data_IF_498500892284
#
_entry.id   IF_498500892284
#
_cell.length_a   1.000
_cell.length_b   1.000
_cell.length_c   1.000
_cell.angle_alpha   90.00
_cell.angle_beta   90.00
_cell.angle_gamma   90.00
#
_symmetry.space_group_name_H-M   'P 1'
#
loop_
_entity.id
_entity.type
_entity.pdbx_description
1 polymer ?
#
# COMPACT_ATOMS: atom_id res chain seq x y z
N UNK A 1 -30.74 -27.44 9.68
CA UNK A 1 -31.02 -27.59 7.81
C UNK A 1 -29.90 -28.23 7.84
N UNK A 2 -29.16 -29.39 6.78
CA UNK A 2 -27.78 -29.75 6.27
C UNK A 2 -27.01 -28.37 6.19
N UNK A 3 -25.97 -28.39 6.94
CA UNK A 3 -24.83 -27.07 6.77
C UNK A 3 -24.49 -27.57 5.40
N UNK A 4 -24.67 -26.75 4.18
CA UNK A 4 -23.75 -26.85 2.87
C UNK A 4 -22.67 -25.77 2.87
N UNK A 5 -21.88 -27.24 2.27
CA UNK A 5 -19.77 -26.40 1.69
C UNK A 5 -20.14 -26.73 0.23
N UNK A 6 -19.38 -25.63 -0.10
CA UNK A 6 -19.60 -25.39 -1.71
C UNK A 6 -18.78 -26.92 -2.05
N UNK A 7 -17.27 -27.41 -1.18
CA UNK A 7 -16.75 -28.34 -1.60
C UNK A 7 -17.48 -29.63 -1.92
N UNK A 8 -18.47 -29.77 -1.64
CA UNK A 8 -19.46 -31.08 -1.25
C UNK A 8 -20.23 -30.80 -2.19
N UNK A 9 -21.06 -29.89 -2.39
CA UNK A 9 -22.29 -30.19 -3.67
C UNK A 9 -21.88 -29.79 -4.62
N UNK A 10 -20.75 -29.10 -5.05
CA UNK A 10 -20.48 -28.80 -6.46
C UNK A 10 -19.51 -30.13 -6.78
N UNK A 11 -19.66 -30.98 -6.08
CA UNK A 11 -18.23 -32.34 -6.72
C UNK A 11 -17.72 -31.84 -7.61
N UNK A 12 -16.76 -30.95 -7.13
CA UNK A 12 -15.67 -30.37 -7.70
C UNK A 12 -14.46 -31.61 -8.31
N UNK A 13 -13.98 -31.57 -8.91
CA UNK A 13 -12.23 -32.73 -9.12
C UNK A 13 -11.52 -31.85 -9.07
N UNK A 14 -11.68 -30.83 -9.20
CA UNK A 14 -10.32 -29.82 -8.92
C UNK A 14 -9.63 -29.91 -7.45
N UNK A 15 -8.29 -30.76 -7.25
CA UNK A 15 -8.02 -30.95 -5.74
C UNK A 15 -7.52 -29.91 -5.53
N UNK A 16 -7.42 -28.66 -5.85
CA UNK A 16 -6.55 -27.39 -5.18
C UNK A 16 -7.56 -26.56 -4.12
N UNK A 17 -9.17 -26.82 -4.98
CA UNK A 17 -9.96 -26.81 -3.85
C UNK A 17 -10.27 -27.02 -2.35
N UNK A 18 -9.20 -28.35 -2.28
CA UNK A 18 -9.50 -28.90 -0.86
C UNK A 18 -8.42 -28.07 -0.31
N UNK A 19 -7.60 -27.30 -0.41
CA UNK A 19 -6.67 -26.54 0.53
C UNK A 19 -7.67 -24.85 -0.14
N UNK A 20 -8.66 -24.93 -0.18
CA UNK A 20 -9.00 -23.26 -0.67
C UNK A 20 -9.83 -23.16 1.07
N UNK A 21 -10.05 -21.97 1.32
CA UNK A 21 -10.96 -20.64 2.03
C UNK A 21 -11.98 -21.30 1.77
N UNK A 22 -12.79 -21.96 0.38
CA UNK A 22 -13.94 -22.35 0.23
C UNK A 22 -14.71 -22.99 1.04
N UNK A 23 -13.73 -23.85 1.34
CA UNK A 23 -13.82 -25.41 1.85
C UNK A 23 -14.34 -25.25 3.27
N UNK A 24 -14.30 -24.26 3.86
CA UNK A 24 -14.86 -23.63 5.42
C UNK A 24 -15.88 -22.67 5.24
N UNK A 25 -16.12 -22.18 3.75
CA UNK A 25 -17.65 -21.73 3.91
C UNK A 25 -19.03 -22.66 4.15
N UNK A 26 -19.37 -22.17 5.36
CA UNK A 26 -20.69 -23.17 5.69
C UNK A 26 -21.54 -22.13 5.01
N UNK A 27 -22.35 -22.55 4.10
CA UNK A 27 -24.13 -21.95 4.01
C UNK A 27 -25.37 -22.65 4.36
N UNK A 28 -26.09 -21.74 5.07
CA UNK A 28 -27.19 -22.41 6.00
C UNK A 28 -28.82 -22.82 4.84
N UNK A 29 -28.76 -21.62 3.67
CA UNK A 29 -29.58 -22.13 2.37
C UNK A 29 -28.92 -21.90 1.32
N UNK A 30 -28.71 -22.25 -0.22
CA UNK A 30 -28.43 -21.74 -0.97
C UNK A 30 -29.50 -22.13 -2.26
N UNK A 31 -28.90 -21.13 -2.94
CA UNK A 31 -29.51 -21.77 -5.04
C UNK A 31 -28.64 -22.01 -5.85
N UNK A 32 -28.53 -22.68 -6.76
CA UNK A 32 -27.52 -22.55 -7.48
C UNK A 32 -28.51 -23.22 -9.05
N UNK A 33 -27.68 -22.18 -10.15
CA UNK A 33 -28.11 -22.24 -11.24
C UNK A 33 -27.38 -21.50 -12.51
N UNK A 34 -26.47 -23.17 -13.08
CA UNK A 34 -25.44 -22.55 -14.12
C UNK A 34 -24.28 -22.19 -13.07
N UNK A 35 -23.75 -20.80 -13.92
CA UNK A 35 -22.75 -20.36 -13.04
C UNK A 35 -22.78 -20.02 -11.99
N UNK A 36 -24.14 -19.72 -11.87
CA UNK A 36 -24.47 -18.51 -10.44
C UNK A 36 -25.03 -19.29 -9.30
N UNK A 37 -24.70 -19.12 -7.92
CA UNK A 37 -25.02 -19.65 -7.01
C UNK A 37 -25.71 -18.47 -6.07
N UNK A 38 -26.78 -18.51 -5.41
CA UNK A 38 -27.01 -17.15 -4.34
C UNK A 38 -26.82 -17.82 -2.64
N UNK A 39 -26.53 -17.51 -1.47
CA UNK A 39 -26.61 -18.35 -0.30
C UNK A 39 -26.39 -17.78 1.14
N UNK A 40 -26.96 -18.25 2.24
CA UNK A 40 -26.69 -17.59 3.58
C UNK A 40 -25.47 -17.82 3.96
N UNK A 41 -24.37 -17.23 4.50
CA UNK A 41 -23.40 -17.94 5.04
C UNK A 41 -23.35 -17.85 6.43
N UNK A 42 -23.43 -19.26 7.20
CA UNK A 42 -23.66 -19.18 8.50
C UNK A 42 -22.12 -18.42 8.99
N UNK A 43 -21.98 -17.48 9.61
CA UNK A 43 -20.91 -17.06 10.03
C UNK A 43 -19.83 -17.70 11.33
N UNK A 44 -20.92 -18.20 12.49
CA UNK A 44 -20.08 -19.17 13.27
C UNK A 44 -19.71 -20.60 12.60
N UNK A 45 -20.00 -21.04 11.96
CA UNK A 45 -20.48 -22.32 11.11
C UNK A 45 -18.35 -22.20 10.40
N UNK A 46 -18.31 -21.04 9.70
CA UNK A 46 -17.47 -21.16 8.71
C UNK A 46 -15.86 -20.91 9.72
N UNK A 47 -15.97 -20.93 10.93
CA UNK A 47 -14.53 -20.99 11.62
C UNK A 47 -13.98 -19.24 12.24
N UNK A 48 -13.03 -19.01 13.38
CA UNK A 48 -12.94 -18.13 13.30
C UNK A 48 -12.64 -16.23 12.87
N UNK A 49 -11.89 -16.69 11.86
CA UNK A 49 -12.16 -14.91 10.80
C UNK A 49 -13.35 -14.67 10.66
N UNK A 50 -14.36 -15.76 10.10
CA UNK A 50 -15.93 -14.69 9.65
C UNK A 50 -16.29 -14.91 11.22
N UNK A 51 -16.43 -15.27 12.38
CA UNK A 51 -16.96 -15.24 13.58
C UNK A 51 -16.65 -13.62 13.66
N UNK A 52 -15.19 -13.35 13.66
CA UNK A 52 -14.86 -12.09 14.00
C UNK A 52 -15.88 -10.85 13.35
N UNK A 53 -15.64 -11.06 11.78
CA UNK A 53 -16.53 -10.44 10.90
C UNK A 53 -18.12 -10.51 11.38
N UNK A 54 -18.57 -11.48 11.60
CA UNK A 54 -19.87 -11.46 12.32
C UNK A 54 -20.39 -10.55 13.83
N UNK A 55 -19.24 -10.65 14.54
CA UNK A 55 -18.82 -9.95 15.63
C UNK A 55 -19.25 -7.86 15.41
N UNK A 56 -18.10 -8.31 14.36
CA UNK A 56 -18.04 -6.55 13.73
C UNK A 56 -19.52 -6.29 13.85
N UNK A 57 -20.03 -7.18 12.55
CA UNK A 57 -21.27 -6.56 11.84
C UNK A 57 -22.84 -7.05 12.79
N UNK A 58 -22.35 -7.60 14.09
CA UNK A 58 -23.76 -8.12 14.87
C UNK A 58 -24.51 -8.74 13.92
N UNK A 59 -24.05 -9.66 13.51
CA UNK A 59 -25.03 -10.67 12.40
C UNK A 59 -23.75 -12.07 13.08
N UNK A 60 -24.92 -13.16 12.31
CA UNK A 60 -24.81 -14.52 12.65
C UNK A 60 -24.66 -15.31 11.26
N UNK A 61 -24.92 -14.33 10.18
CA UNK A 61 -25.32 -14.77 9.11
C UNK A 61 -25.34 -13.52 7.86
N UNK A 62 -24.67 -13.91 6.56
CA UNK A 62 -24.76 -12.86 5.69
C UNK A 62 -25.00 -13.49 4.42
N UNK A 63 -25.71 -12.74 3.86
CA UNK A 63 -26.37 -12.97 2.87
C UNK A 63 -25.45 -12.80 1.60
N UNK A 64 -24.86 -13.90 0.26
CA UNK A 64 -23.75 -14.06 -0.96
C UNK A 64 -24.72 -14.47 -1.98
N UNK A 65 -23.50 -13.72 -3.02
CA UNK A 65 -23.96 -14.26 -4.49
C UNK A 65 -22.74 -14.83 -4.75
N UNK A 66 -22.65 -15.66 -5.93
CA UNK A 66 -21.16 -16.23 -6.03
C UNK A 66 -21.70 -16.56 -7.62
N UNK A 67 -20.71 -16.61 -8.30
CA UNK A 67 -20.31 -17.12 -10.08
C UNK A 67 -18.79 -18.16 -10.35
N UNK A 68 -19.00 -19.70 -10.73
CA UNK A 68 -18.19 -20.40 -10.82
C UNK A 68 -18.13 -20.28 -12.61
N UNK A 69 -16.85 -19.76 -12.85
CA UNK A 69 -16.17 -20.10 -13.76
C UNK A 69 -15.16 -21.29 -14.31
N UNK A 70 -15.41 -21.89 -15.42
CA UNK A 70 -14.57 -22.98 -15.96
C UNK A 70 -13.91 -22.90 -17.36
N UNK A 71 -12.77 -22.56 -17.57
CA UNK A 71 -12.00 -22.32 -18.57
C UNK A 71 -10.22 -22.78 -18.43
N UNK A 72 -9.73 -23.19 -19.56
CA UNK A 72 -8.23 -23.57 -19.87
C UNK A 72 -7.89 -24.48 -18.04
N UNK A 73 -8.04 -25.51 -18.15
CA UNK A 73 -7.73 -26.09 -16.76
C UNK A 73 -8.23 -25.59 -15.77
N UNK A 74 -8.52 -24.06 -15.42
CA UNK A 74 -8.59 -23.25 -14.25
C UNK A 74 -10.48 -23.01 -13.81
N UNK A 75 -10.46 -23.22 -12.46
CA UNK A 75 -11.89 -22.73 -12.01
C UNK A 75 -11.91 -21.94 -11.09
N UNK A 76 -12.51 -20.52 -11.30
CA UNK A 76 -12.27 -19.60 -10.62
C UNK A 76 -13.98 -19.37 -9.95
N UNK A 77 -14.05 -19.04 -8.76
CA UNK A 77 -14.98 -18.76 -7.41
C UNK A 77 -14.96 -17.82 -7.60
N UNK A 78 -15.84 -16.69 -7.25
CA UNK A 78 -16.27 -14.81 -6.78
C UNK A 78 -16.95 -15.48 -6.12
N UNK A 79 -17.34 -14.66 -5.01
CA UNK A 79 -18.31 -14.50 -3.71
C UNK A 79 -18.65 -13.00 -3.61
N UNK A 80 -19.50 -12.87 -3.22
CA UNK A 80 -19.33 -11.82 -2.77
C UNK A 80 -20.98 -11.05 -2.04
N UNK A 81 -21.05 -10.48 -0.88
CA UNK A 81 -21.76 -9.78 -0.23
C UNK A 81 -23.25 -9.51 -0.84
N UNK A 82 -24.56 -9.04 -0.28
CA UNK A 82 -25.37 -8.95 -1.05
C UNK A 82 -26.49 -7.77 -0.47
N UNK A 83 -25.63 -7.62 1.12
CA UNK A 83 -26.40 -6.59 1.87
C UNK A 83 -25.37 -5.62 2.19
N UNK A 84 -24.50 -4.32 1.27
CA UNK A 84 -23.68 -3.79 1.62
C UNK A 84 -23.77 -3.06 3.13
N UNK A 85 -25.95 -2.61 3.56
CA UNK A 85 -26.15 -1.49 4.42
C UNK A 85 -25.52 -2.51 5.60
N UNK A 86 -25.29 -3.25 6.15
CA UNK A 86 -25.41 -4.25 7.49
C UNK A 86 -23.71 -3.87 7.07
N UNK A 87 -22.96 -4.62 6.12
CA UNK A 87 -21.19 -3.78 6.45
C UNK A 87 -21.19 -2.62 6.81
N UNK A 88 -22.29 -1.55 6.37
CA UNK A 88 -21.62 -0.10 6.51
C UNK A 88 -22.30 0.13 8.16
N UNK A 89 -23.38 -0.19 8.33
CA UNK A 89 -23.74 -0.20 9.92
C UNK A 89 -22.76 -1.03 11.01
N UNK A 90 -22.32 -2.08 10.30
CA UNK A 90 -21.35 -2.70 11.31
C UNK A 90 -20.22 -2.24 11.58
N UNK A 91 -19.27 -1.64 10.77
CA UNK A 91 -18.26 -0.63 10.53
C UNK A 91 -18.63 0.21 11.09
N UNK A 92 -19.53 1.08 10.67
CA UNK A 92 -19.61 2.61 11.71
C UNK A 92 -19.88 2.32 13.13
N UNK A 93 -20.63 0.99 13.49
CA UNK A 93 -20.61 0.93 14.96
C UNK A 93 -18.97 0.61 15.61
N UNK A 94 -18.31 -0.18 14.63
CA UNK A 94 -17.31 -0.61 15.07
C UNK A 94 -16.17 -0.19 15.52
N UNK A 95 -16.16 0.61 14.37
CA UNK A 95 -15.14 1.71 14.49
C UNK A 95 -15.42 3.50 13.79
N UNK A 96 -15.39 3.71 15.33
CA UNK A 96 -15.86 5.43 15.51
C UNK A 96 -15.23 6.37 15.01
N UNK A 97 -13.84 6.13 14.66
CA UNK A 97 -12.60 6.53 14.06
C UNK A 97 -13.45 7.15 12.67
N UNK A 98 -13.51 6.33 11.88
CA UNK A 98 -14.75 6.07 10.57
C UNK A 98 -16.07 6.32 9.89
N UNK A 99 -16.68 6.14 10.91
CA UNK A 99 -18.30 6.00 11.34
C UNK A 99 -19.01 6.84 10.52
N UNK A 100 -18.96 8.25 10.62
CA UNK A 100 -19.31 9.13 9.73
C UNK A 100 -18.49 9.25 7.95
N UNK A 101 -17.64 8.50 7.27
CA UNK A 101 -16.84 9.16 6.65
C UNK A 101 -17.51 7.50 5.28
N UNK A 102 -18.22 6.33 6.34
CA UNK A 102 -18.61 5.09 5.26
C UNK A 102 -19.41 5.65 4.63
N UNK A 103 -19.00 5.09 3.30
CA UNK A 103 -20.46 5.13 2.18
C UNK A 103 -20.90 4.09 1.43
N UNK A 104 -19.72 3.05 1.11
CA UNK A 104 -19.64 1.74 0.96
C UNK A 104 -19.08 0.51 1.88
N UNK A 105 -19.45 -0.28 2.11
CA UNK A 105 -19.02 -1.74 2.14
C UNK A 105 -19.25 -3.39 1.64
N UNK A 106 -18.29 -4.10 1.67
CA UNK A 106 -18.65 -5.51 1.88
C UNK A 106 -17.58 -6.28 1.39
N UNK A 107 -17.75 -7.25 1.32
CA UNK A 107 -16.87 -8.68 1.43
C UNK A 107 -17.07 -9.63 0.15
N UNK A 108 -16.11 -10.09 -0.37
CA UNK A 108 -15.31 -10.76 -1.49
C UNK A 108 -14.58 -11.64 -1.30
N UNK A 109 -14.71 -12.48 -2.03
CA UNK A 109 -13.94 -13.76 -2.05
C UNK A 109 -13.56 -14.52 -3.49
N UNK A 110 -11.92 -14.08 -4.16
CA UNK A 110 -11.88 -14.60 -5.48
C UNK A 110 -11.21 -15.61 -4.94
N UNK A 111 -11.44 -16.66 -5.49
CA UNK A 111 -10.31 -18.35 -5.39
C UNK A 111 -10.08 -18.67 -6.99
N UNK A 112 -8.66 -18.62 -7.42
CA UNK A 112 -8.27 -19.65 -8.51
C UNK A 112 -7.78 -20.80 -8.51
N UNK A 113 -8.37 -22.03 -8.99
CA UNK A 113 -7.67 -22.99 -8.72
C UNK A 113 -7.34 -23.61 -10.03
N UNK A 114 -6.58 -24.58 -10.43
CA UNK A 114 -5.81 -25.30 -11.73
C UNK A 114 -6.54 -26.99 -11.62
N UNK A 115 -6.58 -27.63 -12.42
CA UNK A 115 -6.79 -29.06 -12.43
C UNK A 115 -5.58 -29.61 -11.71
N UNK A 116 -4.50 -29.07 -11.83
CA UNK A 116 -2.91 -29.74 -11.46
C UNK A 116 -2.88 -28.96 -9.14
N UNK A 117 -2.84 -30.46 -9.18
CA UNK A 117 -2.25 -30.32 -7.41
C UNK A 117 -0.29 -29.95 -7.46
N UNK A 118 -0.16 -28.76 -7.15
CA UNK A 118 1.31 -29.05 -6.96
C UNK A 118 1.28 -28.88 -5.62
N UNK A 119 2.25 -29.98 -5.11
CA UNK A 119 2.46 -29.94 -4.00
C UNK A 119 3.61 -28.63 -3.32
N UNK A 120 4.33 -28.77 -4.65
CA UNK A 120 5.83 -27.70 -4.14
C UNK A 120 5.05 -26.17 -4.06
N UNK A 121 3.87 -25.87 -4.93
CA UNK A 121 3.40 -24.48 -4.66
C UNK A 121 2.38 -23.85 -3.29
N UNK A 122 2.01 -24.64 -2.36
CA UNK A 122 1.78 -24.30 -0.97
C UNK A 122 0.53 -24.17 -1.34
N UNK A 123 -0.38 -24.12 0.03
CA UNK A 123 -1.71 -23.26 -0.01
C UNK A 123 -2.03 -22.05 -0.86
N UNK A 124 -3.18 -22.43 -1.92
CA UNK A 124 -3.24 -21.00 -2.64
C UNK A 124 -3.91 -20.03 -1.94
N UNK A 125 -3.51 -18.67 -2.05
CA UNK A 125 -3.72 -17.77 -1.25
C UNK A 125 -5.22 -17.65 -1.95
N UNK A 126 -6.46 -17.70 -1.37
CA UNK A 126 -7.72 -16.91 -1.43
C UNK A 126 -8.03 -15.43 -1.32
N UNK A 127 -7.95 -14.71 -1.91
CA UNK A 127 -8.29 -13.28 -2.12
C UNK A 127 -9.50 -12.89 -0.73
N UNK A 128 -9.42 -13.20 0.37
CA UNK A 128 -10.49 -12.94 0.95
C UNK A 128 -10.50 -11.09 1.30
N UNK A 129 -11.55 -10.30 0.42
CA UNK A 129 -11.17 -9.00 0.89
C UNK A 129 -12.54 -8.22 1.26
N UNK A 130 -11.90 -7.87 2.86
CA UNK A 130 -13.31 -6.95 3.01
C UNK A 130 -12.97 -5.26 2.55
N UNK A 131 -13.93 -4.84 1.79
CA UNK A 131 -13.90 -3.57 1.24
C UNK A 131 -14.87 -2.45 1.83
N UNK A 132 -14.01 -0.96 1.95
CA UNK A 132 -14.44 0.10 2.84
C UNK A 132 -14.38 1.53 1.93
N UNK A 133 -15.54 1.83 1.68
CA UNK A 133 -15.44 3.09 0.81
C UNK A 133 -15.97 4.46 1.73
N UNK A 134 -14.28 5.48 1.88
CA UNK A 134 -14.97 6.08 3.11
C UNK A 134 -15.03 7.47 1.54
N UNK A 135 -16.13 8.48 2.24
CA UNK A 135 -16.10 9.45 1.87
C UNK A 135 -15.23 10.64 2.18
N UNK A 136 -14.04 11.12 1.93
CA UNK A 136 -13.31 12.18 2.15
C UNK A 136 -14.02 13.38 2.40
N UNK A 137 -14.08 13.75 1.14
CA UNK A 137 -14.60 14.97 0.90
C UNK A 137 -15.94 15.51 0.09
N UNK A 138 -16.37 16.41 -0.20
CA UNK A 138 -17.84 16.62 -1.03
C UNK A 138 -17.24 16.04 -2.47
N UNK A 139 -16.62 16.03 -3.18
CA UNK A 139 -15.52 15.37 -3.94
C UNK A 139 -14.69 14.43 -3.84
N UNK A 140 -14.34 13.60 -3.08
CA UNK A 140 -13.27 12.65 -2.81
C UNK A 140 -13.54 11.13 -2.16
N UNK A 141 -13.63 10.61 -2.71
CA UNK A 141 -13.92 9.31 -2.04
C UNK A 141 -12.33 8.00 -1.97
N UNK A 142 -12.75 7.17 -1.26
CA UNK A 142 -11.27 6.26 -1.08
C UNK A 142 -11.38 4.83 -0.77
N UNK A 143 -11.58 3.80 -1.26
CA UNK A 143 -11.72 2.51 -0.87
C UNK A 143 -10.17 1.60 -0.39
N UNK A 144 -10.85 1.52 0.66
CA UNK A 144 -10.04 0.25 1.50
C UNK A 144 -10.49 -0.89 1.96
N UNK A 145 -9.27 -1.92 1.71
CA UNK A 145 -8.71 -3.46 1.45
C UNK A 145 -8.30 -4.34 2.74
N UNK A 146 -9.06 -5.05 3.16
CA UNK A 146 -8.44 -5.84 4.02
C UNK A 146 -8.53 -7.05 3.81
N UNK A 147 -7.33 -7.89 4.23
CA UNK A 147 -7.42 -9.41 4.18
C UNK A 147 -7.27 -10.09 5.42
N UNK A 148 -8.56 -10.44 5.71
CA UNK A 148 -8.52 -10.62 7.45
C UNK A 148 -8.13 -12.07 7.49
N UNK A 149 -7.00 -11.75 8.51
CA UNK A 149 -6.19 -13.12 8.32
C UNK A 149 -7.37 -14.31 9.51
N UNK A 150 -6.72 -15.24 8.59
CA UNK A 150 -7.70 -16.78 9.21
C UNK A 150 -8.25 -17.27 10.64
N UNK A 151 -6.95 -16.74 11.12
CA UNK A 151 -6.75 -17.62 12.81
C UNK A 151 -7.56 -16.30 14.16
N UNK A 152 -7.69 -15.61 13.62
CA UNK A 152 -7.88 -14.25 14.40
C UNK A 152 -6.58 -13.51 14.61
N UNK A 153 -6.79 -11.88 14.95
CA UNK A 153 -5.55 -11.39 14.99
C UNK A 153 -5.80 -10.10 14.38
N UNK A 154 -4.61 -9.25 14.55
CA UNK A 154 -4.20 -8.16 14.09
C UNK A 154 -5.04 -7.81 12.69
N UNK A 155 -5.63 -6.73 12.17
CA UNK A 155 -5.79 -7.11 10.57
C UNK A 155 -5.68 -5.43 10.10
N UNK A 156 -5.07 -5.16 9.01
CA UNK A 156 -5.13 -3.85 8.42
C UNK A 156 -5.86 -3.54 7.13
N UNK A 157 -6.68 -2.34 7.50
CA UNK A 157 -7.25 -1.97 6.23
C UNK A 157 -6.56 -1.01 5.60
N UNK A 158 -6.18 -1.41 4.35
CA UNK A 158 -4.99 -0.62 3.25
C UNK A 158 -5.57 -0.01 2.16
N UNK A 159 -4.94 1.27 1.99
CA UNK A 159 -5.37 2.02 0.66
C UNK A 159 -4.63 2.50 0.28
N UNK A 160 -3.88 2.23 -1.13
CA UNK A 160 -3.82 3.65 -1.79
C UNK A 160 -4.24 4.28 -2.88
N UNK A 161 -3.83 5.83 -2.90
CA UNK A 161 -4.68 6.50 -4.10
C UNK A 161 -4.47 7.37 -4.74
N UNK A 162 -4.40 7.50 -5.77
CA UNK A 162 -3.88 8.23 -6.50
C UNK A 162 -4.84 9.38 -7.22
N UNK A 163 -4.29 10.37 -6.96
CA UNK A 163 -4.76 11.71 -7.87
C UNK A 163 -6.46 12.16 -7.10
N UNK A 164 -6.76 11.93 -5.75
CA UNK A 164 -7.84 12.32 -4.88
C UNK A 164 -7.38 13.38 -4.22
N UNK A 165 -8.10 14.37 -5.21
CA UNK A 165 -7.87 16.00 -4.59
C UNK A 165 -8.40 15.99 -3.29
N UNK A 166 -7.43 16.06 -2.20
CA UNK A 166 -8.17 16.23 -0.82
C UNK A 166 -7.21 17.44 0.10
N UNK A 167 -8.01 17.69 0.92
CA UNK A 167 -7.68 19.23 2.05
C UNK A 167 -6.81 18.51 3.17
N UNK A 168 -6.40 18.77 3.74
CA UNK A 168 -5.56 18.39 5.00
C UNK A 168 -6.63 18.35 5.96
N UNK A 169 -7.85 19.36 5.86
CA UNK A 169 -9.05 19.30 6.70
C UNK A 169 -9.83 17.88 6.99
N UNK A 170 -9.89 17.79 5.38
CA UNK A 170 -10.90 16.38 4.87
C UNK A 170 -10.43 15.19 5.84
N UNK A 171 -9.28 15.08 5.96
CA UNK A 171 -8.70 14.25 7.15
C UNK A 171 -8.40 14.34 8.48
N UNK A 172 -9.17 15.36 9.16
CA UNK A 172 -9.29 15.35 10.51
C UNK A 172 -10.07 14.26 11.70
N UNK A 173 -10.73 13.64 11.04
CA UNK A 173 -11.51 12.60 11.65
C UNK A 173 -10.25 11.36 11.67
N UNK A 174 -9.17 11.32 11.12
CA UNK A 174 -8.86 10.08 11.21
C UNK A 174 -7.51 10.18 12.87
N UNK A 175 -6.94 11.59 12.74
CA UNK A 175 -6.27 11.89 13.66
C UNK A 175 -7.12 12.09 15.21
N UNK A 176 -8.33 11.40 15.37
CA UNK A 176 -8.91 11.39 16.77
C UNK A 176 -8.58 12.90 17.62
N UNK A 177 -8.45 12.53 18.91
CA UNK A 177 -8.30 13.95 19.61
C UNK A 177 -7.08 14.79 19.14
N UNK A 178 -6.06 14.34 18.10
CA UNK A 178 -5.20 15.21 17.86
C UNK A 178 -6.38 16.57 16.50
N UNK A 179 -7.08 15.74 15.85
CA UNK A 179 -7.78 16.44 15.44
C UNK A 179 -8.75 17.39 15.51
N UNK A 180 -8.58 18.24 16.55
CA UNK A 180 -8.22 20.12 17.01
C UNK A 180 -7.28 20.90 17.17
N UNK A 181 -6.86 21.48 15.92
CA UNK A 181 -6.01 22.18 15.63
C UNK A 181 -4.77 22.31 14.49
N UNK A 182 -4.12 23.55 14.43
CA UNK A 182 -2.92 23.64 13.50
C UNK A 182 -1.79 22.82 13.49
N UNK A 183 -1.58 22.01 14.74
CA UNK A 183 -0.50 20.89 14.83
C UNK A 183 -0.70 20.11 13.77
N UNK A 184 -1.21 19.77 12.87
CA UNK A 184 -1.06 18.00 12.20
C UNK A 184 -0.22 18.23 10.38
N UNK A 185 0.08 19.72 10.11
CA UNK A 185 0.90 20.02 9.01
C UNK A 185 2.01 20.83 9.61
N UNK A 186 3.22 20.82 9.20
CA UNK A 186 4.03 21.92 8.88
C UNK A 186 3.33 22.97 7.76
N UNK A 187 2.09 23.57 7.65
CA UNK A 187 1.40 23.82 6.32
C UNK A 187 1.96 25.40 6.27
N UNK A 188 2.96 26.09 7.37
CA UNK A 188 3.80 26.95 7.34
C UNK A 188 4.75 27.05 6.96
N UNK A 189 5.53 25.46 7.07
CA UNK A 189 6.76 25.48 6.52
C UNK A 189 7.35 24.79 4.81
N UNK A 190 6.82 24.11 5.06
CA UNK A 190 6.78 23.15 3.97
C UNK A 190 6.50 24.20 2.37
N UNK A 191 7.20 25.49 2.13
CA UNK A 191 6.77 26.16 1.38
C UNK A 191 5.78 26.95 0.68
N UNK A 192 6.13 27.98 -0.26
CA UNK A 192 4.79 28.73 -0.80
C UNK A 192 4.92 27.37 -1.96
N UNK A 193 3.68 26.70 -2.28
CA UNK A 193 3.19 26.17 -3.56
C UNK A 193 2.69 27.03 -4.18
N UNK A 194 3.74 27.18 -5.27
CA UNK A 194 3.27 28.45 -5.84
C UNK A 194 2.02 28.63 -6.72
N UNK A 195 1.21 29.03 -6.24
CA UNK A 195 0.01 29.62 -7.22
C UNK A 195 -0.14 30.47 -7.75
N UNK A 196 0.17 30.01 -9.08
CA UNK A 196 -0.42 30.47 -10.44
C UNK A 196 -2.05 30.15 -10.82
N UNK A 197 -2.69 31.88 -11.45
CA UNK A 197 -3.92 31.29 -11.09
C UNK A 197 -4.60 30.39 -12.35
N UNK A 198 -3.24 29.62 -13.13
CA UNK A 198 -3.59 28.97 -14.58
C UNK A 198 -3.41 27.57 -14.66
N UNK A 199 -3.41 26.57 -13.41
CA UNK A 199 -3.25 25.01 -13.39
C UNK A 199 -2.67 24.70 -12.04
N UNK A 200 -3.40 24.70 -11.08
CA UNK A 200 -3.00 23.91 -9.43
C UNK A 200 -2.49 22.81 -9.44
N UNK A 201 -1.27 22.30 -8.98
CA UNK A 201 -1.05 20.99 -8.34
C UNK A 201 -2.01 21.11 -7.28
N UNK A 202 -3.11 19.76 -7.15
CA UNK A 202 -3.92 19.41 -6.17
C UNK A 202 -3.00 18.34 -4.80
N UNK A 203 -2.53 19.02 -3.90
CA UNK A 203 -2.78 18.24 -2.77
C UNK A 203 -3.28 16.86 -2.94
N UNK A 204 -2.43 15.42 -3.41
CA UNK A 204 -2.93 14.22 -3.56
C UNK A 204 -3.10 13.33 -2.52
N UNK A 205 -4.53 12.49 -2.07
CA UNK A 205 -4.00 11.48 -1.14
C UNK A 205 -2.89 10.45 -1.87
N UNK A 206 -1.87 10.01 -1.04
CA UNK A 206 -1.30 9.15 -2.05
C UNK A 206 -1.66 7.58 -1.26
N UNK A 207 -1.63 7.39 -0.02
CA UNK A 207 -2.24 6.55 0.98
C UNK A 207 -2.77 6.60 2.19
N UNK A 208 -3.41 5.74 2.52
CA UNK A 208 -3.95 5.65 3.74
C UNK A 208 -4.19 3.98 4.13
N UNK A 209 -3.32 3.76 5.64
CA UNK A 209 -3.50 2.58 5.85
C UNK A 209 -4.34 2.64 7.82
N UNK A 210 -5.02 2.17 7.74
CA UNK A 210 -5.62 2.07 9.10
C UNK A 210 -5.38 0.49 9.75
N UNK A 211 -4.86 -0.14 10.52
CA UNK A 211 -4.42 -0.97 11.52
C UNK A 211 -4.83 -1.06 12.77
N UNK A 212 -6.18 -1.85 12.59
CA UNK A 212 -7.12 -2.56 13.60
C UNK A 212 -6.69 -3.66 14.23
N UNK A 213 -6.77 -3.62 16.00
CA UNK A 213 -7.03 -4.63 16.52
C UNK A 213 -8.14 -5.22 17.14
N UNK A 214 -8.83 -6.87 16.55
CA UNK A 214 -10.14 -7.02 17.30
C UNK A 214 -9.48 -8.18 18.37
N UNK A 215 -10.24 -8.08 19.17
CA UNK A 215 -10.64 -8.88 20.69
C UNK A 215 -11.69 -9.11 20.69
N UNK A 216 -11.69 -10.65 21.09
CA UNK A 216 -12.85 -11.18 20.54
C UNK A 216 -14.53 -11.31 22.18
N UNK A 217 -13.10 -10.92 23.47
CA UNK A 217 -14.14 -11.54 24.36
C UNK A 217 -13.21 -10.54 25.67
N UNK A 218 -14.06 -9.39 26.13
CA UNK A 218 -15.94 -8.93 25.09
C UNK A 218 -15.27 -8.86 23.81
N UNK A 219 -16.09 -8.15 22.86
CA UNK A 219 -15.69 -7.90 21.13
C UNK A 219 -15.71 -6.62 21.45
N UNK A 220 -14.05 -5.98 21.35
CA UNK A 220 -13.92 -5.01 21.40
C UNK A 220 -12.86 -4.85 19.54
N UNK A 221 -13.08 -3.76 18.99
CA UNK A 221 -12.10 -3.20 18.13
C UNK A 221 -11.44 -2.11 18.48
N UNK A 222 -10.22 -1.99 18.64
CA UNK A 222 -9.23 -0.84 18.88
C UNK A 222 -8.49 -0.59 17.97
N UNK A 223 -8.96 0.84 17.46
CA UNK A 223 -7.21 1.30 16.13
C UNK A 223 -6.32 1.19 16.96
N UNK A 224 -5.44 0.45 16.53
CA UNK A 224 -4.14 0.62 17.19
C UNK A 224 -3.07 1.67 16.30
N UNK A 225 -3.37 1.97 15.20
CA UNK A 225 -2.36 2.81 14.79
C UNK A 225 -2.93 3.53 13.09
N UNK A 226 -2.85 4.59 12.86
CA UNK A 226 -3.45 5.15 11.57
C UNK A 226 -2.40 5.84 10.87
N UNK A 227 -2.10 5.27 9.54
CA UNK A 227 -1.29 6.11 8.90
C UNK A 227 -1.86 6.78 7.39
N UNK A 228 -1.19 8.18 7.53
CA UNK A 228 -1.83 8.85 5.93
C UNK A 228 -0.50 9.45 5.35
N UNK A 229 -0.42 9.27 3.98
CA UNK A 229 0.31 9.55 2.96
C UNK A 229 -0.27 10.47 2.38
N UNK A 230 0.35 11.86 2.41
CA UNK A 230 -0.46 13.12 2.13
C UNK A 230 0.76 13.46 1.15
N UNK A 231 0.40 13.76 -0.35
CA UNK A 231 1.75 14.74 -1.14
C UNK A 231 1.37 15.06 -2.82
N UNK A 232 2.58 14.93 -3.14
CA UNK A 232 2.40 15.77 -4.65
C UNK A 232 2.72 14.73 -5.55
N UNK A 233 2.37 14.09 -6.05
CA UNK A 233 3.15 13.77 -7.51
C UNK A 233 3.75 14.36 -8.60
N UNK A 234 4.29 13.53 -9.70
CA UNK A 234 4.79 14.32 -10.78
C UNK A 234 5.53 15.75 -10.80
N UNK A 235 5.71 16.50 -9.90
CA UNK A 235 6.45 17.72 -9.81
C UNK A 235 7.75 17.94 -10.94
N UNK A 236 7.36 18.60 -11.76
CA UNK A 236 9.04 18.11 -12.85
C UNK A 236 9.69 19.54 -12.27
N UNK A 237 10.66 18.78 -11.78
CA UNK A 237 11.92 19.90 -11.79
C UNK A 237 12.82 20.36 -12.63
N UNK A 238 12.89 19.62 -13.58
CA UNK A 238 13.88 19.84 -14.85
C UNK A 238 13.37 19.51 -16.23
N UNK A 239 12.75 20.00 -16.95
CA UNK A 239 12.12 19.97 -18.31
C UNK A 239 11.76 18.91 -18.85
N UNK A 240 10.78 18.01 -18.07
CA UNK A 240 9.92 17.12 -18.43
C UNK A 240 11.55 15.95 -18.32
N UNK A 241 12.74 15.97 -17.72
CA UNK A 241 13.57 14.84 -18.02
C UNK A 241 13.64 14.47 -16.05
N UNK A 242 13.60 15.57 -15.09
CA UNK A 242 13.43 14.93 -13.75
C UNK A 242 12.60 15.45 -13.18
N UNK A 243 12.02 14.64 -12.31
CA UNK A 243 10.59 14.80 -11.85
C UNK A 243 11.10 14.39 -10.19
N UNK A 244 10.16 15.00 -9.04
CA UNK A 244 9.64 14.67 -7.76
C UNK A 244 8.64 13.77 -7.64
N UNK A 245 8.57 12.65 -7.90
CA UNK A 245 6.83 11.69 -7.29
C UNK A 245 7.50 10.29 -6.89
N UNK A 246 6.37 10.29 -5.57
CA UNK A 246 6.46 11.48 -5.31
C UNK A 246 6.92 12.46 -4.51
N UNK A 247 6.64 13.00 -4.17
CA UNK A 247 6.82 14.17 -2.81
C UNK A 247 6.26 14.02 -1.33
N UNK A 248 5.97 12.82 -0.42
CA UNK A 248 4.94 12.83 0.60
C UNK A 248 5.41 12.87 1.48
N UNK A 249 4.70 13.47 2.91
CA UNK A 249 4.20 13.99 4.06
C UNK A 249 3.66 12.69 4.68
N UNK A 250 4.31 11.74 5.36
CA UNK A 250 3.75 10.23 6.42
C UNK A 250 3.58 10.77 7.60
N UNK A 251 1.67 10.86 7.98
CA UNK A 251 1.51 10.90 9.53
C UNK A 251 1.08 9.69 10.11
N UNK A 252 1.94 9.28 10.92
CA UNK A 252 1.15 7.86 11.82
C UNK A 252 0.66 8.74 12.67
N UNK A 253 -0.51 7.87 13.69
CA UNK A 253 -0.90 7.88 14.89
C UNK A 253 -0.99 6.88 15.33
N UNK A 254 -0.17 6.78 16.47
CA UNK A 254 -0.75 5.75 17.80
C UNK A 254 -1.46 5.78 18.32
N UNK A 255 -2.89 5.03 18.13
CA UNK A 255 -4.17 4.88 19.17
C UNK A 255 -4.56 6.30 19.50
N UNK A 256 -5.20 6.67 17.97
CA UNK A 256 -6.07 7.23 17.52
C UNK A 256 -6.85 7.91 19.02
N UNK A 257 -7.76 7.11 19.56
CA UNK A 257 -8.68 7.00 20.65
C UNK A 257 -8.56 7.10 21.85
N UNK A 258 -7.08 6.61 22.46
CA UNK A 258 -6.25 6.17 23.37
C UNK A 258 -6.08 7.68 24.27
N UNK A 259 -5.50 7.87 25.54
CA UNK A 259 -5.10 8.92 26.03
C UNK A 259 -3.71 9.31 25.75
N UNK A 260 -2.60 8.22 25.34
CA UNK A 260 -1.28 7.71 25.32
C UNK A 260 -1.38 8.29 23.80
N UNK A 261 -2.07 8.89 23.12
CA UNK A 261 -2.24 9.14 21.46
C UNK A 261 -0.71 9.99 20.99
N UNK A 262 0.01 9.18 20.30
CA UNK A 262 1.16 10.05 19.59
C UNK A 262 1.53 10.25 18.29
N UNK A 263 1.79 11.51 17.81
CA UNK A 263 1.97 11.60 16.24
C UNK A 263 3.71 11.48 15.89
N UNK A 264 3.76 10.81 14.81
CA UNK A 264 4.89 10.62 14.20
C UNK A 264 4.82 11.27 12.66
N UNK A 265 5.99 11.72 12.38
CA UNK A 265 6.32 12.02 11.12
C UNK A 265 7.35 11.87 10.35
N UNK A 266 7.10 10.93 9.15
CA UNK A 266 7.96 10.80 8.07
C UNK A 266 8.12 11.36 6.89
N UNK A 267 9.03 12.29 6.00
CA UNK A 267 8.82 12.65 4.29
C UNK A 267 9.65 11.89 3.48
N UNK A 268 8.79 11.58 2.67
CA UNK A 268 9.54 10.38 1.72
C UNK A 268 9.17 11.30 0.28
N UNK A 269 10.32 10.76 -0.67
CA UNK A 269 9.96 11.31 -1.70
C UNK A 269 11.14 10.14 -3.12
N UNK A 270 10.33 10.45 -3.96
CA UNK A 270 11.60 9.90 -5.16
C UNK A 270 12.15 10.97 -6.42
N UNK A 271 13.08 11.10 -6.38
CA UNK A 271 13.50 11.47 -7.56
C UNK A 271 13.64 10.76 -9.02
N UNK A 272 12.93 10.98 -10.23
CA UNK A 272 13.10 10.41 -11.08
C UNK A 272 13.17 10.83 -12.06
N UNK A 273 14.44 10.14 -12.98
CA UNK A 273 14.79 10.61 -13.95
C UNK A 273 14.21 10.03 -15.68
N UNK A 274 13.50 10.57 -16.32
CA UNK A 274 12.96 9.93 -17.66
C UNK A 274 13.97 9.80 -18.33
N UNK A 275 13.70 8.52 -18.94
CA UNK A 275 14.43 8.22 -20.75
C UNK A 275 14.44 9.35 -21.32
N UNK A 276 15.40 9.67 -21.64
CA UNK A 276 15.77 10.85 -22.60
C UNK A 276 14.27 10.83 -24.59
N UNK A 277 14.37 9.64 -24.61
CA UNK A 277 13.48 9.05 -25.72
C UNK A 277 11.94 9.22 -25.18
N UNK A 278 11.13 9.29 -24.17
CA UNK A 278 10.27 9.90 -23.31
C UNK A 278 10.26 10.26 -22.41
N UNK A 279 10.80 11.46 -22.83
CA UNK A 279 10.38 12.88 -21.60
C UNK A 279 8.83 13.14 -20.81
N UNK A 280 8.84 12.96 -19.75
CA UNK A 280 7.52 13.38 -19.03
C UNK A 280 6.98 11.19 -18.23
N UNK A 281 7.76 10.57 -19.43
CA UNK A 281 7.20 8.86 -18.43
C UNK A 281 8.00 9.17 -17.14
N UNK A 282 7.36 9.57 -15.91
CA UNK A 282 8.11 9.59 -14.71
C UNK A 282 7.49 8.49 -13.99
N UNK A 283 6.47 8.03 -14.55
CA UNK A 283 5.92 6.35 -14.11
C UNK A 283 6.86 5.33 -14.43
N UNK A 284 7.77 5.36 -15.68
CA UNK A 284 8.53 4.43 -16.12
C UNK A 284 9.80 4.90 -16.30
N UNK A 285 10.80 5.75 -14.98
CA UNK A 285 11.50 5.88 -15.42
C UNK A 285 12.86 5.07 -15.60
N UNK A 286 14.22 5.62 -15.88
CA UNK A 286 15.31 5.02 -16.12
C UNK A 286 15.86 4.42 -14.89
N UNK A 287 15.57 6.00 -14.11
CA UNK A 287 16.66 5.58 -12.81
C UNK A 287 15.54 6.23 -11.60
N UNK A 288 15.68 5.78 -10.29
CA UNK A 288 15.01 6.67 -9.18
C UNK A 288 15.62 6.47 -7.82
N UNK A 289 15.65 7.47 -7.41
CA UNK A 289 16.56 8.04 -5.93
C UNK A 289 15.58 8.77 -4.71
N UNK A 290 14.94 7.09 -4.42
CA UNK A 290 14.30 7.22 -2.97
C UNK A 290 14.78 7.70 -1.81
N UNK A 291 14.41 8.77 -1.18
CA UNK A 291 14.47 8.98 -0.09
C UNK A 291 13.95 9.60 0.96
N UNK A 292 13.84 9.40 2.05
CA UNK A 292 13.36 9.15 3.28
C UNK A 292 13.53 10.14 4.55
N UNK A 293 13.12 10.98 5.27
CA UNK A 293 13.00 11.84 6.24
C UNK A 293 12.55 11.24 7.40
N UNK A 294 12.68 10.14 8.69
CA UNK A 294 12.38 10.14 9.87
C UNK A 294 12.73 11.72 11.07
N UNK A 295 11.64 12.25 11.15
CA UNK A 295 11.42 13.19 12.12
C UNK A 295 11.32 13.22 13.74
N UNK A 296 11.29 12.05 13.60
CA UNK A 296 11.40 11.66 15.28
C UNK A 296 13.03 11.31 15.46
N UNK A 297 13.44 10.49 14.76
CA UNK A 297 14.81 10.72 14.91
C UNK A 297 15.96 11.67 14.41
N UNK A 298 15.21 12.45 13.48
CA UNK A 298 16.02 13.32 12.86
C UNK A 298 17.19 12.75 11.84
N UNK A 299 16.50 11.93 11.08
CA UNK A 299 17.47 10.85 10.54
C UNK A 299 16.82 10.97 8.92
N UNK A 300 18.11 11.23 7.73
CA UNK A 300 17.13 10.82 6.51
C UNK A 300 18.49 9.68 5.92
N UNK A 301 17.52 9.02 5.20
CA UNK A 301 17.78 7.92 4.27
C UNK A 301 17.62 8.35 2.79
N UNK A 302 18.55 7.90 1.94
CA UNK A 302 18.19 7.82 0.64
C UNK A 302 19.21 6.73 -0.18
N UNK A 303 18.00 5.98 -1.37
CA UNK A 303 18.48 4.84 -1.53
C UNK A 303 18.49 4.91 -3.39
N UNK A 304 19.28 4.35 -4.35
CA UNK A 304 19.49 4.62 -5.32
C UNK A 304 18.90 2.87 -5.93
N UNK A 305 17.87 3.12 -7.19
CA UNK A 305 17.47 2.13 -7.46
C UNK A 305 17.39 2.43 -9.20
N UNK A 306 17.86 1.18 -10.00
CA UNK A 306 18.21 1.24 -11.79
C UNK A 306 17.87 0.32 -12.28
N UNK A 307 17.04 0.83 -13.62
CA UNK A 307 16.76 -0.14 -14.24
C UNK A 307 17.41 -0.46 -14.81
N UNK A 308 17.26 -1.93 -14.98
CA UNK A 308 18.02 -3.41 -15.58
C UNK A 308 18.94 -2.73 -17.08
N UNK A 309 19.98 -2.58 -17.25
CA UNK A 309 20.31 -2.34 -18.31
C UNK A 309 21.07 -0.93 -18.29
N UNK A 310 20.94 0.14 -17.94
CA UNK A 310 21.09 1.69 -17.80
C UNK A 310 22.66 1.59 -17.48
N UNK A 311 23.34 3.12 -17.97
CA UNK A 311 24.58 3.26 -17.92
C UNK A 311 24.73 4.39 -17.29
N UNK A 312 25.46 4.56 -16.64
CA UNK A 312 26.31 6.23 -15.99
C UNK A 312 25.80 7.12 -17.94
N UNK A 313 26.27 6.57 -18.90
CA UNK A 313 26.36 7.85 -20.09
C UNK A 313 24.47 7.56 -20.27
N UNK A 314 23.94 6.48 -19.88
CA UNK A 314 22.56 6.59 -20.24
C UNK A 314 21.85 7.92 -19.78
N UNK A 315 21.84 8.11 -18.25
CA UNK A 315 21.73 8.94 -17.02
C UNK A 315 22.22 9.83 -17.27
N UNK A 316 23.82 10.40 -17.75
CA UNK A 316 23.87 11.72 -18.49
C UNK A 316 23.22 12.45 -19.59
N UNK A 317 22.74 10.98 -20.43
CA UNK A 317 22.03 11.44 -21.65
C UNK A 317 20.56 11.72 -21.25
N UNK A 318 19.86 10.96 -20.28
CA UNK A 318 18.27 11.43 -20.07
C UNK A 318 18.38 12.57 -19.28
N UNK A 319 19.54 12.98 -18.34
CA UNK A 319 19.67 14.17 -17.75
C UNK A 319 19.82 15.49 -18.84
N UNK A 320 21.02 15.51 -19.74
CA UNK A 320 21.49 16.28 -20.12
C UNK A 320 21.24 16.45 -21.86
N UNK A 321 20.68 15.39 -22.32
CA UNK A 321 20.15 15.08 -23.47
C UNK A 321 21.17 14.61 -24.72
N UNK A 322 20.34 14.08 -25.60
CA UNK A 322 21.04 12.91 -26.72
C UNK A 322 22.28 13.25 -27.13
N UNK A 323 23.63 12.79 -27.16
CA UNK A 323 24.71 12.79 -27.30
C UNK A 323 25.79 13.12 -26.18
N UNK A 324 25.19 13.59 -24.92
CA UNK A 324 25.90 13.95 -24.17
C UNK A 324 26.94 12.38 -23.75
N UNK A 325 28.36 12.70 -23.68
CA UNK A 325 29.34 11.81 -23.35
C UNK A 325 30.17 12.71 -22.11
N UNK A 326 30.37 12.25 -21.12
CA UNK A 326 31.55 12.63 -20.59
C UNK A 326 32.64 11.81 -20.26
N UNK A 327 33.27 11.25 -21.45
CA UNK A 327 34.25 10.26 -21.57
C UNK A 327 34.66 9.10 -21.01
N UNK A 328 32.84 8.90 -19.83
CA UNK A 328 33.06 7.08 -19.10
C UNK A 328 33.10 6.54 -20.20
N UNK A 329 33.88 5.28 -19.76
CA UNK A 329 33.46 3.84 -20.35
C UNK A 329 31.71 3.83 -20.51
N UNK A 330 31.79 3.15 -21.63
CA UNK A 330 30.11 2.93 -22.42
C UNK A 330 29.64 2.01 -21.57
N UNK A 331 30.45 0.89 -20.89
CA UNK A 331 29.93 -0.19 -19.92
C UNK A 331 29.93 0.23 -18.41
N UNK A 332 30.21 1.47 -17.74
CA UNK A 332 30.20 1.45 -16.69
C UNK A 332 28.93 1.96 -15.92
N UNK A 333 28.21 1.17 -15.30
CA UNK A 333 27.24 1.37 -14.25
C UNK A 333 27.06 1.89 -12.98
N UNK A 334 26.48 2.26 -12.44
CA UNK A 334 26.30 2.83 -10.75
C UNK A 334 24.82 1.59 -10.63
N UNK A 335 25.48 0.57 -9.78
CA UNK A 335 24.57 -0.10 -9.35
C UNK A 335 24.03 -0.03 -8.05
N UNK A 336 24.78 0.89 -6.93
CA UNK A 336 24.40 1.18 -5.87
C UNK A 336 25.23 2.76 -5.51
N UNK A 337 23.79 3.59 -4.75
CA UNK A 337 24.77 5.27 -4.40
C UNK A 337 23.63 5.24 -2.97
N UNK A 338 23.71 4.27 -1.79
CA UNK A 338 22.79 4.52 -0.61
C UNK A 338 23.60 5.97 0.38
N UNK A 339 22.95 6.39 0.84
CA UNK A 339 22.83 7.60 1.78
C UNK A 339 22.19 7.54 2.93
N UNK A 340 22.63 7.78 3.95
CA UNK A 340 22.28 7.70 5.65
C UNK A 340 22.80 8.75 6.19
N UNK A 341 22.20 9.96 7.13
CA UNK A 341 22.43 10.58 7.87
C UNK A 341 21.30 10.84 9.01
N UNK A 342 21.96 11.42 10.23
CA UNK A 342 21.69 11.66 11.45
C UNK A 342 22.02 12.63 12.25
N UNK A 343 20.87 13.21 12.98
CA UNK A 343 21.45 13.97 13.54
C UNK A 343 20.57 14.47 15.30
N UNK A 344 21.27 14.82 16.15
CA UNK A 344 20.72 15.19 17.28
C UNK A 344 19.44 16.16 17.30
N UNK A 345 18.37 16.42 17.13
CA UNK A 345 16.94 16.50 17.42
C UNK A 345 17.23 18.21 18.03
N UNK A 346 17.70 18.34 19.37
CA UNK A 346 17.93 19.39 20.00
C UNK A 346 18.86 20.65 19.47
N UNK A 347 19.81 19.71 19.15
CA UNK A 347 21.34 20.78 19.16
C UNK A 347 21.43 20.88 17.25
N UNK A 348 20.70 19.98 16.44
CA UNK A 348 20.77 19.91 14.95
C UNK A 348 22.49 19.46 14.45
N UNK A 349 23.36 18.96 15.57
CA UNK A 349 24.73 17.95 15.45
C UNK A 349 24.36 16.58 14.47
N UNK A 350 25.08 16.81 13.63
CA UNK A 350 24.87 15.05 12.99
C UNK A 350 25.84 14.50 14.21
N UNK A 351 25.26 13.41 14.22
CA UNK A 351 25.66 12.06 14.87
C UNK A 351 26.07 11.25 14.23
N UNK A 352 25.57 10.68 12.93
CA UNK A 352 26.12 9.62 12.14
C UNK A 352 26.07 10.25 10.38
N UNK A 353 26.80 9.54 9.70
CA UNK A 353 26.66 9.61 8.59
C UNK A 353 27.47 8.28 7.20
N UNK A 354 26.78 8.17 6.85
CA UNK A 354 27.59 7.50 5.99
C UNK A 354 26.67 7.06 3.91
N UNK A 355 27.73 6.93 3.23
CA UNK A 355 27.70 7.01 2.03
C UNK A 355 28.23 5.96 1.70
N UNK A 356 27.27 4.68 0.74
CA UNK A 356 27.92 3.81 -0.05
C UNK A 356 27.50 3.42 -1.54
N UNK A 357 28.86 4.09 -2.25
CA UNK A 357 29.11 3.96 -3.76
C UNK A 357 29.70 2.47 -4.31
N UNK A 358 28.39 2.23 -5.17
CA UNK A 358 29.08 0.68 -6.19
C UNK A 358 29.33 0.90 -7.68
N UNK A 359 29.59 0.99 -8.50
CA UNK A 359 30.14 1.26 -9.65
C UNK A 359 30.60 -0.83 -10.32
N UNK A 360 30.09 -1.19 -11.54
CA UNK A 360 30.35 -2.12 -12.10
C UNK A 360 31.10 -1.84 -13.74
N UNK A 361 31.72 -2.14 -14.24
CA UNK A 361 31.99 -2.45 -15.72
C UNK A 361 32.74 -1.39 -16.43
N UNK A 362 33.40 -1.61 -17.54
CA UNK A 362 34.09 -0.58 -18.00
C UNK A 362 35.42 0.01 -17.39
N UNK A 363 35.96 -0.10 -16.24
CA UNK A 363 37.07 0.66 -15.79
C UNK A 363 38.65 0.72 -16.73
N UNK A 364 38.07 1.14 -17.44
CA UNK A 364 39.13 1.32 -18.68
C UNK A 364 41.13 1.92 -18.00
N UNK A 365 40.62 2.51 -17.22
CA UNK A 365 42.18 2.81 -16.48
C UNK A 365 42.70 1.70 -15.24
N UNK A 366 41.98 0.48 -15.33
CA UNK A 366 42.75 -0.51 -14.85
C UNK A 366 42.79 -1.68 -15.36
N UNK A 367 42.93 -1.68 -17.00
CA UNK A 367 42.72 -2.98 -18.09
C UNK A 367 43.69 -3.90 -17.76
N UNK A 368 44.95 -3.98 -16.60
CA UNK A 368 45.81 -4.79 -16.51
C UNK A 368 45.46 -5.87 -14.45
N UNK A 369 44.57 -5.43 -14.72
CA UNK A 369 43.25 -5.84 -13.17
C UNK A 369 42.37 -6.30 -13.59
N UNK A 370 41.63 -7.43 -13.92
CA UNK A 370 40.78 -7.75 -13.72
C UNK A 370 39.45 -7.72 -12.11
N UNK A 371 38.70 -6.50 -12.80
CA UNK A 371 38.35 -5.45 -11.66
C UNK A 371 36.52 -5.80 -12.37
N UNK A 372 36.04 -6.03 -11.36
CA UNK A 372 34.68 -6.37 -11.83
C UNK A 372 33.26 -5.34 -11.42
N UNK A 373 34.22 -4.85 -9.91
CA UNK A 373 33.34 -3.98 -9.30
C UNK A 373 34.20 -2.83 -8.59
N UNK A 374 33.61 -1.92 -8.43
CA UNK A 374 34.27 -0.95 -7.43
C UNK A 374 33.38 -0.47 -6.35
N UNK A 375 33.34 -0.72 -4.88
CA UNK A 375 32.95 -0.22 -3.80
C UNK A 375 33.35 0.88 -3.15
N UNK A 376 32.63 1.71 -2.79
CA UNK A 376 33.69 2.92 -2.03
C UNK A 376 32.30 3.32 -0.35
N UNK A 377 32.48 3.08 0.33
CA UNK A 377 31.91 3.54 1.63
C UNK A 377 32.68 4.22 2.62
N UNK A 378 31.92 5.43 3.10
CA UNK A 378 31.89 6.49 3.59
C UNK A 378 31.07 6.40 5.31
N UNK A 379 31.92 6.20 6.35
CA UNK A 379 31.12 6.35 7.56
C UNK A 379 31.89 7.68 8.94
N UNK A 380 30.87 8.31 9.28
CA UNK A 380 31.31 9.29 10.64
C UNK A 380 30.11 8.69 11.21
N UNK A 381 30.78 8.61 13.07
CA UNK A 381 29.79 8.61 14.24
C UNK A 381 30.89 9.40 15.19
N UNK A 382 29.51 10.49 16.33
CA UNK A 382 30.06 11.62 16.88
C UNK A 382 30.31 10.74 18.28
#
# INVERSE_FOLDING_TARGET
MPSWTFVEDYGSQFPALKSSSLNFLVFSTHSISGTEFTGVLDVAASGAALSTIGAMLNVTSIAMKGTVTNADDTLTVSVASTDPQVFIAGITASIPLIANHVRASGMSIDTISTTKDDPDEGPKQDNFDLSVTLQLSSSASATIRAQVPMNGGVFTLDGTFQNVGITLPDLRFLMGKLGSGDNWFPASELGPYYNDPKGKPALSLLGISLTLYATLSPFTISVTSVEVGIGITGINLYDQRLYLNPIGVWITVADPLGDDTELTWAIEGTLALCNYQRPGDYEHPDVRYDFAMDLTNFAFTAAYERAAGVTINTMLQDLLGAGTDIGLPPSLTLDQFDFAASANKESGKLTEFSADIAMSGGFGLFANLDLDSISVSFAYSA
#
